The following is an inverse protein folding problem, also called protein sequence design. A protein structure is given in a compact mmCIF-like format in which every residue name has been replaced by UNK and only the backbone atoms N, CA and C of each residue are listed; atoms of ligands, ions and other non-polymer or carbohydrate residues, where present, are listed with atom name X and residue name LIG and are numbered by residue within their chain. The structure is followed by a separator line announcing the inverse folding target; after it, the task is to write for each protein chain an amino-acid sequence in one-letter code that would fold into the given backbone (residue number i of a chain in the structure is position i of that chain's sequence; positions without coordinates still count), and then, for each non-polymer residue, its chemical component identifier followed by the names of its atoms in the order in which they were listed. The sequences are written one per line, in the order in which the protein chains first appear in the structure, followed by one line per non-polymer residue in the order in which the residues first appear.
data_IF_529620937560
#
_entry.id   IF_529620937560
#
_cell.length_a   1.000
_cell.length_b   1.000
_cell.length_c   1.000
_cell.angle_alpha   90.00
_cell.angle_beta   90.00
_cell.angle_gamma   90.00
#
_symmetry.space_group_name_H-M   'P 1'
#
loop_
_entity.id
_entity.type
_entity.pdbx_description
1 polymer ?
#
# COMPACT_ATOMS: atom_id res chain seq x y z
N UNK A 1 26.29 -7.74 -0.58
CA UNK A 1 26.62 -8.92 -0.91
C UNK A 1 27.90 -9.25 -0.54
N UNK A 2 27.86 -10.80 -0.32
CA UNK A 2 29.13 -10.86 0.51
C UNK A 2 29.51 -11.94 -1.21
N UNK A 3 30.60 -11.13 -1.70
CA UNK A 3 30.80 -11.56 -3.18
C UNK A 3 30.94 -13.18 -3.69
N UNK A 4 31.95 -13.32 -2.33
CA UNK A 4 32.92 -15.19 -2.79
C UNK A 4 31.49 -16.22 -2.52
N UNK A 5 31.27 -15.65 -0.99
CA UNK A 5 30.06 -17.02 -0.85
C UNK A 5 28.73 -17.07 -1.96
N UNK A 6 28.29 -16.02 -2.18
CA UNK A 6 27.40 -15.88 -3.30
C UNK A 6 27.98 -16.11 -4.74
N UNK A 7 29.22 -15.90 -5.32
CA UNK A 7 29.49 -15.48 -6.57
C UNK A 7 28.87 -16.68 -7.34
N UNK A 8 28.88 -18.01 -7.02
CA UNK A 8 28.50 -18.99 -7.90
C UNK A 8 26.81 -19.05 -8.19
N UNK A 9 25.65 -18.65 -7.46
CA UNK A 9 24.46 -18.26 -7.75
C UNK A 9 24.29 -16.78 -8.37
N UNK A 10 25.11 -15.68 -8.12
CA UNK A 10 24.87 -15.07 -9.01
C UNK A 10 25.69 -15.01 -10.42
N UNK A 11 26.83 -15.79 -10.54
CA UNK A 11 27.15 -16.25 -12.28
C UNK A 11 25.81 -16.97 -12.48
N UNK A 12 25.41 -18.13 -12.09
CA UNK A 12 24.10 -18.93 -12.84
C UNK A 12 23.27 -17.48 -13.38
N UNK A 13 22.54 -16.70 -12.30
CA UNK A 13 21.62 -16.29 -12.67
C UNK A 13 22.06 -15.05 -13.93
N UNK A 14 23.36 -14.94 -13.62
CA UNK A 14 23.91 -14.06 -15.10
C UNK A 14 24.06 -14.64 -16.11
N UNK A 15 24.72 -15.63 -16.24
CA UNK A 15 24.51 -16.80 -17.26
C UNK A 15 23.16 -16.62 -17.82
N UNK A 16 21.93 -17.08 -17.15
CA UNK A 16 20.68 -17.51 -17.61
C UNK A 16 20.20 -16.26 -18.06
N UNK A 17 20.62 -15.14 -17.43
CA UNK A 17 20.10 -13.74 -18.04
C UNK A 17 20.41 -13.69 -19.35
N UNK A 18 21.60 -13.75 -19.74
CA UNK A 18 22.25 -13.44 -21.11
C UNK A 18 21.61 -14.27 -21.83
N UNK A 19 21.92 -15.90 -21.81
CA UNK A 19 21.48 -16.60 -22.76
C UNK A 19 20.22 -16.51 -23.31
N UNK A 20 19.50 -16.85 -21.83
CA UNK A 20 17.43 -16.35 -22.16
C UNK A 20 17.15 -15.76 -21.56
N UNK A 21 17.15 -14.51 -21.35
CA UNK A 21 16.58 -13.22 -21.05
C UNK A 21 16.01 -12.90 -19.75
N UNK A 22 16.56 -14.57 -19.35
CA UNK A 22 15.51 -14.53 -17.46
C UNK A 22 16.65 -15.28 -16.58
N UNK A 23 16.71 -14.81 -15.23
CA UNK A 23 17.73 -15.35 -14.61
C UNK A 23 17.39 -17.04 -14.62
N UNK A 24 15.78 -17.37 -14.13
CA UNK A 24 15.71 -19.05 -14.33
C UNK A 24 15.00 -19.27 -12.92
N UNK A 25 15.22 -18.30 -12.06
CA UNK A 25 14.74 -17.78 -10.65
C UNK A 25 14.64 -16.86 -10.07
N UNK A 26 13.70 -16.39 -8.97
CA UNK A 26 13.27 -15.16 -8.80
C UNK A 26 14.92 -14.18 -8.10
N UNK A 27 15.40 -12.98 -8.67
CA UNK A 27 16.38 -12.63 -7.91
C UNK A 27 16.32 -10.70 -7.88
N UNK A 28 14.60 -10.60 -8.21
CA UNK A 28 14.19 -8.79 -7.52
C UNK A 28 14.58 -9.11 -6.24
N UNK A 29 15.01 -9.48 -5.57
CA UNK A 29 15.91 -9.27 -3.46
C UNK A 29 17.12 -8.20 -4.21
N UNK A 30 17.48 -9.19 -5.00
CA UNK A 30 18.89 -8.28 -5.83
C UNK A 30 18.89 -7.74 -6.83
N UNK A 31 18.10 -7.37 -7.26
CA UNK A 31 17.86 -6.34 -8.91
C UNK A 31 18.24 -4.73 -8.33
N UNK A 32 19.10 -4.44 -9.37
CA UNK A 32 19.00 -3.28 -9.41
C UNK A 32 17.99 -2.26 -9.54
N UNK A 33 17.10 -2.59 -10.10
CA UNK A 33 15.53 -2.01 -11.04
C UNK A 33 14.68 -1.92 -9.63
N UNK A 34 14.62 -2.79 -8.38
CA UNK A 34 14.46 -2.46 -7.26
C UNK A 34 14.08 -1.24 -6.98
N UNK A 35 15.28 -0.52 -7.33
CA UNK A 35 15.12 1.09 -6.66
C UNK A 35 15.35 1.71 -7.38
N UNK A 36 13.56 2.78 -7.67
CA UNK A 36 13.57 4.10 -7.84
C UNK A 36 14.25 5.09 -7.79
N UNK A 37 13.93 5.78 -8.78
CA UNK A 37 14.46 7.28 -8.51
C UNK A 37 14.91 7.95 -7.19
N UNK A 38 14.01 7.61 -6.12
CA UNK A 38 14.36 8.16 -4.96
C UNK A 38 15.89 7.92 -4.83
N UNK A 39 16.80 6.71 -4.89
CA UNK A 39 17.51 6.28 -4.44
C UNK A 39 19.11 6.89 -5.35
N UNK A 40 18.91 7.98 -4.91
CA UNK A 40 19.87 9.04 -5.48
C UNK A 40 20.85 8.53 -4.79
N UNK A 41 22.14 9.05 -5.10
CA UNK A 41 23.58 8.96 -4.72
C UNK A 41 23.86 9.37 -3.11
N UNK A 42 23.24 10.05 -2.52
CA UNK A 42 22.93 11.08 -1.35
C UNK A 42 22.40 10.39 -0.13
N UNK A 43 21.66 9.75 -0.67
CA UNK A 43 20.33 8.30 0.14
C UNK A 43 20.83 7.37 -0.05
N UNK A 44 21.58 6.58 -0.78
CA UNK A 44 22.83 5.25 -1.08
C UNK A 44 23.73 5.61 -0.15
N UNK A 45 24.52 6.36 -0.31
CA UNK A 45 25.67 6.71 0.20
C UNK A 45 25.35 7.03 2.01
N UNK A 46 24.39 7.70 2.53
CA UNK A 46 23.83 7.25 3.86
C UNK A 46 23.50 6.07 4.19
N UNK A 47 22.51 5.19 3.53
CA UNK A 47 21.92 3.69 3.77
C UNK A 47 23.05 2.96 3.97
N UNK A 48 23.98 2.99 2.95
CA UNK A 48 25.00 1.65 2.56
C UNK A 48 25.89 2.15 3.89
N UNK A 49 26.17 3.01 4.42
CA UNK A 49 27.16 3.51 5.57
C UNK A 49 26.40 3.06 6.95
N UNK A 50 25.14 3.08 7.23
CA UNK A 50 24.29 2.40 8.34
C UNK A 50 24.55 1.35 8.34
N UNK A 51 24.17 0.35 6.96
CA UNK A 51 24.56 -0.74 6.90
C UNK A 51 25.95 -1.80 6.81
N UNK A 52 26.49 -0.90 6.44
CA UNK A 52 28.32 -1.63 6.42
C UNK A 52 28.57 -1.65 7.70
N UNK A 53 28.14 -0.30 8.69
CA UNK A 53 28.47 -0.17 10.37
C UNK A 53 27.63 -1.51 10.77
N UNK A 54 26.59 -1.49 10.75
CA UNK A 54 26.28 -2.90 11.44
C UNK A 54 26.05 -4.02 10.97
N UNK A 55 26.98 -4.25 9.88
CA UNK A 55 26.82 -5.84 9.00
C UNK A 55 27.04 -6.61 10.16
N UNK A 56 27.86 -6.92 11.61
CA UNK A 56 28.07 -8.23 11.94
C UNK A 56 26.82 -8.19 12.97
N UNK A 57 26.11 -7.37 13.06
CA UNK A 57 24.87 -6.74 14.13
C UNK A 57 23.93 -8.03 13.65
N UNK A 58 23.51 -8.60 14.74
CA UNK A 58 22.36 -9.14 14.76
C UNK A 58 21.26 -8.01 15.19
N UNK A 59 20.04 -7.74 13.97
CA UNK A 59 18.98 -6.81 13.99
C UNK A 59 17.72 -7.98 14.86
N UNK A 60 16.71 -7.04 15.36
CA UNK A 60 15.73 -7.49 15.99
C UNK A 60 15.17 -7.01 14.88
N UNK A 61 13.63 -8.62 15.00
CA UNK A 61 12.56 -8.13 14.01
C UNK A 61 11.64 -6.95 14.33
N UNK A 62 11.53 -5.95 12.63
CA UNK A 62 10.80 -5.01 12.63
C UNK A 62 11.68 -3.56 12.95
N UNK A 63 13.30 -3.84 12.86
CA UNK A 63 14.17 -2.82 13.31
C UNK A 63 14.49 -2.46 11.88
N UNK A 64 14.27 -0.46 11.67
CA UNK A 64 14.25 -0.21 10.59
C UNK A 64 15.39 0.45 10.96
N UNK A 65 16.43 0.42 9.21
CA UNK A 65 17.60 1.88 9.33
C UNK A 65 16.92 2.75 9.05
N UNK A 66 17.70 4.07 9.93
CA UNK A 66 17.20 5.30 10.21
C UNK A 66 18.11 6.28 9.19
N UNK A 67 19.25 5.96 8.73
CA UNK A 67 19.74 6.46 7.64
C UNK A 67 19.34 7.44 6.92
N UNK A 68 19.46 8.67 6.14
CA UNK A 68 18.33 9.10 4.96
C UNK A 68 17.00 9.26 4.75
N UNK A 69 16.67 9.20 6.23
CA UNK A 69 15.34 9.81 6.60
C UNK A 69 14.68 11.04 7.17
N UNK A 70 13.55 11.28 7.02
CA UNK A 70 12.81 11.06 6.07
C UNK A 70 12.96 11.93 4.57
N UNK A 71 12.58 10.74 3.39
CA UNK A 71 13.09 11.09 1.98
C UNK A 71 11.85 11.89 1.49
N UNK A 72 10.92 10.94 1.52
CA UNK A 72 9.25 10.90 0.71
C UNK A 72 8.35 10.89 1.67
N UNK A 73 7.64 11.79 2.05
CA UNK A 73 6.28 12.23 2.75
C UNK A 73 4.83 12.39 2.50
N UNK A 74 4.23 11.58 2.81
CA UNK A 74 2.67 12.33 2.17
C UNK A 74 1.97 13.78 2.86
N UNK A 75 1.22 14.04 2.39
CA UNK A 75 1.03 15.65 3.18
C UNK A 75 0.45 15.61 4.13
N UNK A 76 -0.01 14.21 5.07
CA UNK A 76 -0.37 14.36 6.14
C UNK A 76 1.19 13.75 7.21
N UNK A 77 2.12 13.66 6.56
CA UNK A 77 2.99 13.31 7.52
C UNK A 77 3.10 14.20 8.76
N UNK A 78 3.08 15.70 9.00
CA UNK A 78 3.19 15.82 10.11
C UNK A 78 1.68 15.86 11.02
N UNK A 79 0.73 15.76 10.75
CA UNK A 79 -0.54 15.38 11.32
C UNK A 79 -0.21 14.15 11.93
N UNK A 80 0.30 12.92 11.47
CA UNK A 80 0.56 11.39 11.95
C UNK A 80 1.50 11.93 12.72
N UNK A 81 3.05 12.70 12.57
CA UNK A 81 4.06 12.78 13.52
C UNK A 81 3.66 13.37 14.94
N UNK A 82 2.45 14.82 14.92
CA UNK A 82 2.04 15.41 15.65
C UNK A 82 1.22 14.36 17.14
N UNK A 83 0.01 13.35 16.19
CA UNK A 83 -0.27 12.42 16.61
C UNK A 83 0.83 11.05 17.37
N UNK A 84 2.06 11.20 17.74
CA UNK A 84 3.20 10.34 18.14
C UNK A 84 3.22 8.84 16.52
N UNK A 85 3.08 8.94 15.47
CA UNK A 85 3.07 7.91 14.78
C UNK A 85 4.57 7.65 14.78
N UNK A 86 4.84 6.36 15.08
CA UNK A 86 6.24 5.83 15.07
C UNK A 86 6.51 5.27 13.38
N UNK A 87 7.34 6.12 12.34
CA UNK A 87 7.42 5.74 10.95
C UNK A 87 8.50 4.75 10.47
N UNK A 88 8.00 3.83 9.58
CA UNK A 88 8.98 3.41 8.78
C UNK A 88 9.17 4.03 7.54
N UNK A 89 9.99 3.09 6.40
CA UNK A 89 10.58 3.29 5.04
C UNK A 89 10.07 2.39 4.23
N UNK A 90 9.50 2.92 3.48
CA UNK A 90 8.92 1.14 2.11
C UNK A 90 9.30 2.19 0.65
N UNK A 91 10.19 2.41 0.24
CA UNK A 91 10.83 2.75 -1.10
C UNK A 91 11.35 4.45 -0.71
N UNK A 92 11.92 4.56 -0.09
CA UNK A 92 11.84 5.72 0.48
C UNK A 92 10.54 6.99 0.91
N UNK A 93 9.48 6.28 1.06
CA UNK A 93 8.26 7.03 1.88
C UNK A 93 8.18 6.50 2.99
N UNK A 94 8.08 7.85 3.60
CA UNK A 94 7.59 7.44 5.13
C UNK A 94 6.08 6.49 5.50
N UNK A 95 5.79 5.73 6.48
CA UNK A 95 5.13 5.06 6.35
C UNK A 95 4.56 4.76 8.08
N UNK A 96 2.91 5.48 8.36
CA UNK A 96 3.18 5.05 9.82
C UNK A 96 2.92 3.73 10.19
N UNK A 97 4.03 2.94 11.12
CA UNK A 97 3.80 1.58 11.35
C UNK A 97 3.05 1.10 12.59
N UNK A 98 2.82 2.26 13.72
CA UNK A 98 1.87 2.09 14.80
C UNK A 98 2.04 3.66 15.57
N UNK A 99 0.84 4.08 16.38
CA UNK A 99 1.28 5.02 17.56
C UNK A 99 1.67 4.81 19.24
N UNK A 100 2.14 5.98 19.40
CA UNK A 100 2.00 5.86 20.45
C UNK A 100 2.29 7.72 21.33
N UNK A 101 1.40 7.96 22.37
CA UNK A 101 1.33 9.24 23.32
C UNK A 101 3.01 9.74 23.38
N UNK A 102 3.09 11.08 23.15
CA UNK A 102 3.96 11.30 23.76
C UNK A 102 5.51 11.09 24.53
N UNK A 103 6.20 11.01 23.11
CA UNK A 103 8.07 10.31 23.75
C UNK A 103 8.17 9.35 24.26
N UNK A 104 7.21 7.98 23.68
CA UNK A 104 7.41 6.73 23.51
C UNK A 104 8.85 6.43 22.49
N UNK A 105 9.74 5.70 22.97
CA UNK A 105 10.90 5.00 22.08
C UNK A 105 10.74 3.54 21.97
N UNK A 106 10.69 3.13 20.39
CA UNK A 106 10.64 1.87 20.07
C UNK A 106 11.94 1.12 21.12
N UNK A 107 11.36 -0.41 21.91
CA UNK A 107 12.84 -0.56 22.44
C UNK A 107 12.19 -2.24 21.98
N UNK A 108 13.27 -2.41 20.70
CA UNK A 108 13.18 -3.76 20.40
C UNK A 108 13.64 -4.69 21.22
N UNK A 109 12.57 -6.33 20.77
CA UNK A 109 13.29 -7.43 21.85
C UNK A 109 12.96 -8.26 21.17
N UNK A 110 13.46 -9.55 21.25
CA UNK A 110 13.26 -10.88 20.53
C UNK A 110 12.08 -11.73 20.86
N UNK A 111 11.32 -11.35 21.90
CA UNK A 111 9.98 -11.43 22.23
C UNK A 111 8.76 -10.42 22.19
N UNK A 112 8.30 -9.89 22.67
CA UNK A 112 7.55 -8.63 22.40
C UNK A 112 8.55 -6.94 22.50
N UNK A 113 8.32 -6.31 21.71
CA UNK A 113 9.04 -4.98 21.47
C UNK A 113 8.07 -4.31 22.10
N UNK A 114 8.09 -2.51 22.00
CA UNK A 114 7.45 -1.76 23.09
C UNK A 114 5.95 -1.89 22.66
N UNK A 115 5.79 -1.62 20.92
CA UNK A 115 4.61 -1.79 20.03
C UNK A 115 3.59 -2.49 20.31
N UNK A 116 3.67 -3.80 20.90
CA UNK A 116 2.73 -5.07 20.78
C UNK A 116 1.81 -3.99 21.73
N UNK A 117 2.16 -3.22 22.74
CA UNK A 117 0.60 -2.62 23.60
C UNK A 117 -0.13 -1.80 22.72
N UNK A 118 0.73 -0.82 22.04
CA UNK A 118 -0.03 0.12 20.82
C UNK A 118 -0.51 -0.56 20.03
N UNK A 119 -0.19 -1.42 19.49
CA UNK A 119 -0.86 -2.13 18.15
C UNK A 119 -2.07 -2.66 18.49
N UNK A 120 -2.10 -3.71 20.10
CA UNK A 120 -3.21 -3.86 20.54
C UNK A 120 -4.35 -3.09 20.84
N UNK A 121 -3.72 -1.48 21.18
CA UNK A 121 -5.05 -0.77 21.67
C UNK A 121 -5.63 -0.68 20.01
N UNK A 122 -4.44 -0.28 19.15
CA UNK A 122 -5.23 0.04 17.86
C UNK A 122 -6.08 -0.97 16.95
N UNK A 123 -5.51 -2.08 17.27
CA UNK A 123 -6.83 -3.20 16.89
C UNK A 123 -7.95 -3.35 17.15
N UNK A 124 -7.63 -3.19 19.29
CA UNK A 124 -9.22 -2.62 19.96
C UNK A 124 -10.15 -1.47 19.30
N UNK A 125 -9.52 -0.66 18.92
CA UNK A 125 -10.27 0.61 18.30
C UNK A 125 -10.68 0.14 17.00
N UNK A 126 -9.93 -0.46 15.95
CA UNK A 126 -10.76 -0.77 15.21
C UNK A 126 -11.89 -1.70 14.99
N UNK A 127 -11.77 -2.53 15.94
CA UNK A 127 -12.68 -3.33 16.57
C UNK A 127 -14.04 -2.85 16.81
N UNK A 128 -13.98 -2.06 17.48
CA UNK A 128 -14.80 -1.64 18.97
C UNK A 128 -15.42 -0.46 18.65
N UNK A 129 -15.07 0.49 17.46
CA UNK A 129 -15.28 1.58 17.30
C UNK A 129 -14.81 2.33 15.73
N UNK A 130 -13.84 3.03 15.57
CA UNK A 130 -13.28 3.11 13.68
C UNK A 130 -12.15 3.74 13.85
N UNK A 131 -11.40 2.74 12.99
CA UNK A 131 -10.13 3.33 12.87
C UNK A 131 -9.61 4.05 11.52
N UNK A 132 -8.64 4.76 11.54
CA UNK A 132 -8.11 5.36 10.42
C UNK A 132 -6.78 4.89 10.28
N UNK A 133 -6.37 4.92 8.77
CA UNK A 133 -4.83 4.99 8.65
C UNK A 133 -5.33 5.25 7.21
N UNK A 134 -3.66 5.81 7.25
CA UNK A 134 -2.38 6.45 5.84
C UNK A 134 -2.16 5.04 5.14
N UNK A 135 -3.29 4.95 3.65
CA UNK A 135 -2.37 3.96 3.00
C UNK A 135 -2.29 4.51 1.23
N UNK A 136 -1.47 5.40 1.73
CA UNK A 136 -0.96 5.99 0.32
C UNK A 136 0.14 5.34 -0.25
N UNK A 137 0.95 4.90 0.58
CA UNK A 137 1.68 3.66 0.25
C UNK A 137 1.90 2.47 -0.36
N UNK A 138 0.19 2.20 -0.76
CA UNK A 138 -0.28 0.74 -1.83
C UNK A 138 0.11 1.62 -3.22
N UNK A 139 0.47 0.55 -3.99
CA UNK A 139 0.73 0.39 -5.44
C UNK A 139 -0.61 1.07 -6.18
N UNK A 140 -0.31 1.85 -6.95
CA UNK A 140 -1.79 2.41 -7.31
C UNK A 140 -1.33 2.30 -9.19
N UNK A 141 -2.02 1.63 -9.89
CA UNK A 141 -2.40 1.47 -11.58
C UNK A 141 -3.85 1.83 -12.58
N UNK A 142 -3.20 2.76 -12.89
CA UNK A 142 -4.72 2.55 -13.66
C UNK A 142 -4.09 2.20 -15.11
N UNK A 143 -5.28 1.89 -15.67
CA UNK A 143 -5.45 1.24 -17.14
C UNK A 143 -6.36 1.66 -17.71
N UNK A 144 -5.80 2.07 -19.11
CA UNK A 144 -6.89 2.45 -19.84
C UNK A 144 -6.55 2.33 -21.84
N UNK A 145 -7.10 2.82 -22.30
CA UNK A 145 -7.03 2.24 -23.91
C UNK A 145 -8.63 1.24 -24.04
N UNK A 146 -8.37 1.14 -26.05
CA UNK A 146 -9.43 0.06 -26.07
C UNK A 146 -9.17 -1.26 -25.93
N UNK A 147 -7.71 -1.59 -26.09
CA UNK A 147 -7.64 -2.75 -25.49
C UNK A 147 -7.25 -3.31 -24.33
N UNK A 148 -7.74 -2.17 -23.21
CA UNK A 148 -7.71 -2.54 -21.48
C UNK A 148 -7.96 -3.73 -21.13
N UNK A 149 -9.74 -3.92 -21.14
CA UNK A 149 -10.12 -5.00 -20.85
C UNK A 149 -9.71 -6.44 -21.30
N UNK A 150 -9.59 -6.79 -22.99
CA UNK A 150 -9.04 -7.40 -23.59
C UNK A 150 -7.54 -7.98 -22.27
N UNK A 151 -7.00 -7.31 -22.34
CA UNK A 151 -5.34 -7.01 -21.61
C UNK A 151 -5.27 -7.87 -20.32
N UNK A 152 -6.42 -7.04 -19.11
CA UNK A 152 -6.51 -7.50 -18.46
C UNK A 152 -7.31 -8.76 -18.19
N UNK A 153 -7.93 -9.13 -19.07
CA UNK A 153 -8.54 -10.52 -18.79
C UNK A 153 -7.65 -11.52 -19.33
N UNK A 154 -6.53 -11.17 -20.11
CA UNK A 154 -5.43 -12.79 -20.47
C UNK A 154 -4.60 -12.01 -19.32
N UNK A 155 -4.02 -11.29 -18.20
CA UNK A 155 -3.14 -11.15 -17.69
C UNK A 155 -3.75 -11.61 -15.94
N UNK A 156 -4.71 -11.22 -15.58
CA UNK A 156 -5.35 -11.53 -14.30
C UNK A 156 -6.37 -12.83 -13.99
N UNK A 157 -5.94 -13.46 -12.80
CA UNK A 157 -6.84 -14.74 -13.11
C UNK A 157 -8.30 -14.77 -12.03
N UNK A 158 -9.14 -13.76 -12.76
CA UNK A 158 -10.24 -13.68 -12.56
C UNK A 158 -11.45 -12.71 -13.35
N UNK A 159 -12.41 -13.05 -13.20
CA UNK A 159 -13.56 -12.33 -13.99
C UNK A 159 -13.55 -10.84 -13.64
N UNK A 160 -13.09 -10.21 -14.71
CA UNK A 160 -13.17 -8.52 -14.44
C UNK A 160 -14.53 -8.23 -13.78
N UNK A 161 -14.12 -6.90 -13.10
CA UNK A 161 -16.11 -6.30 -12.58
C UNK A 161 -15.98 -5.50 -13.68
N UNK A 162 -17.51 -5.74 -13.64
CA UNK A 162 -18.41 -3.94 -14.55
C UNK A 162 -17.85 -2.69 -13.99
N UNK A 163 -18.21 -1.72 -14.41
CA UNK A 163 -18.28 -0.35 -13.88
C UNK A 163 -18.85 -0.35 -12.41
N UNK A 164 -18.36 0.69 -11.87
CA UNK A 164 -18.49 0.71 -10.47
C UNK A 164 -18.60 -0.95 -9.53
N UNK A 165 -17.48 -0.99 -9.41
CA UNK A 165 -17.19 -2.88 -9.02
C UNK A 165 -16.12 -3.07 -8.89
N UNK A 166 -15.48 -3.93 -8.00
CA UNK A 166 -14.06 -4.31 -7.54
C UNK A 166 -13.82 -5.48 -7.68
N UNK A 167 -13.05 -6.38 -7.89
CA UNK A 167 -12.70 -7.50 -7.63
C UNK A 167 -11.18 -7.92 -6.69
N UNK A 168 -11.26 -9.33 -6.39
CA UNK A 168 -9.38 -9.20 -6.26
C UNK A 168 -9.21 -10.51 -7.39
N UNK A 169 -8.02 -9.70 -7.53
CA UNK A 169 -7.69 -10.06 -9.15
C UNK A 169 -6.00 -10.66 -8.67
N UNK A 170 -5.99 -12.15 -8.74
CA UNK A 170 -4.49 -12.70 -8.61
C UNK A 170 -3.83 -12.29 -10.16
N UNK A 171 -2.42 -12.28 -10.15
CA UNK A 171 -1.90 -12.22 -11.33
C UNK A 171 -1.03 -13.47 -11.23
N UNK A 172 -0.72 -14.17 -11.98
CA UNK A 172 -0.27 -15.36 -12.18
C UNK A 172 1.14 -15.54 -13.24
N UNK A 173 2.05 -16.20 -13.21
CA UNK A 173 3.11 -16.71 -14.13
C UNK A 173 2.13 -17.71 -15.19
N UNK A 174 3.10 -18.19 -16.03
CA UNK A 174 3.02 -19.41 -16.77
C UNK A 174 2.75 -20.39 -15.94
N UNK A 175 3.54 -20.67 -14.86
CA UNK A 175 3.59 -22.04 -14.01
C UNK A 175 3.04 -22.06 -12.85
N UNK A 176 1.66 -20.65 -13.14
CA UNK A 176 0.79 -20.45 -12.25
C UNK A 176 1.46 -20.23 -10.57
N UNK A 177 2.41 -19.34 -10.42
CA UNK A 177 2.56 -18.76 -9.25
C UNK A 177 2.35 -17.47 -9.57
N UNK A 178 1.99 -17.05 -8.24
CA UNK A 178 1.57 -15.57 -7.92
C UNK A 178 2.90 -14.46 -7.73
N UNK A 179 2.44 -13.58 -8.74
CA UNK A 179 3.62 -12.72 -8.87
C UNK A 179 2.64 -10.89 -8.44
N UNK A 180 1.40 -11.19 -8.13
CA UNK A 180 1.06 -10.21 -7.53
C UNK A 180 -0.76 -10.20 -7.21
N UNK A 181 -1.50 -9.85 -6.86
CA UNK A 181 -2.48 -9.92 -5.93
C UNK A 181 -3.15 -8.38 -5.61
N UNK A 182 -4.44 -8.03 -6.04
CA UNK A 182 -4.90 -6.79 -6.56
C UNK A 182 -6.07 -6.41 -5.99
N UNK A 183 -6.64 -5.59 -5.54
CA UNK A 183 -7.89 -4.99 -5.57
C UNK A 183 -8.20 -4.18 -7.13
N UNK A 184 -8.92 -5.13 -8.14
CA UNK A 184 -8.78 -4.30 -8.95
C UNK A 184 -10.27 -3.64 -9.28
N UNK A 185 -10.67 -2.50 -9.32
CA UNK A 185 -11.61 -1.92 -9.83
C UNK A 185 -11.76 -1.32 -11.36
N UNK A 186 -13.15 -1.38 -11.48
CA UNK A 186 -13.32 -0.93 -13.22
C UNK A 186 -13.91 0.35 -12.54
N UNK A 187 -13.72 1.56 -13.10
CA UNK A 187 -14.10 3.44 -12.96
C UNK A 187 -15.38 3.31 -14.09
N UNK A 188 -16.77 4.02 -13.54
CA UNK A 188 -17.75 4.94 -14.05
C UNK A 188 -17.83 5.06 -15.89
N UNK A 189 -15.77 5.37 -15.80
CA UNK A 189 -15.22 5.93 -17.26
C UNK A 189 -14.55 4.77 -18.27
N UNK A 190 -14.72 3.40 -17.21
CA UNK A 190 -14.54 2.54 -18.07
C UNK A 190 -12.80 2.15 -18.44
N UNK A 191 -12.55 3.06 -17.20
CA UNK A 191 -10.64 2.63 -17.14
C UNK A 191 -10.81 1.63 -16.22
N UNK A 192 -9.92 1.12 -16.06
CA UNK A 192 -9.33 0.03 -14.38
C UNK A 192 -8.08 0.90 -13.20
N UNK A 193 -8.63 1.08 -12.39
CA UNK A 193 -7.65 1.33 -11.05
C UNK A 193 -7.06 -0.44 -10.45
N UNK A 194 -5.81 -0.71 -10.30
CA UNK A 194 -5.31 -1.73 -9.63
C UNK A 194 -4.65 -1.09 -8.55
N UNK A 195 -4.81 -1.70 -7.32
CA UNK A 195 -4.50 -1.33 -5.49
C UNK A 195 -3.74 -2.90 -5.40
N UNK A 196 -2.40 -2.67 -5.07
CA UNK A 196 -1.35 -3.28 -4.60
C UNK A 196 -0.51 -3.35 -3.40
N UNK A 197 0.14 -4.24 -3.19
CA UNK A 197 1.43 -4.14 -2.50
C UNK A 197 2.45 -2.76 -3.30
N UNK A 198 2.43 -1.58 -2.07
CA UNK A 198 3.69 -1.00 -2.70
C UNK A 198 5.14 -1.48 -2.64
N UNK A 199 5.27 -2.35 -1.91
CA UNK A 199 6.38 -2.80 -1.85
C UNK A 199 6.86 -3.57 -3.53
N UNK A 200 6.07 -3.28 -3.94
CA UNK A 200 6.06 -4.32 -5.32
C UNK A 200 5.91 -3.47 -6.48
N UNK A 201 5.92 -2.57 -6.04
CA UNK A 201 5.15 -1.95 -7.58
C UNK A 201 6.34 -1.64 -8.04
N UNK A 202 7.27 -1.11 -8.31
CA UNK A 202 7.98 -1.39 -9.61
C UNK A 202 8.08 -3.06 -10.19
N UNK A 203 8.67 -4.30 -9.40
CA UNK A 203 8.09 -5.38 -9.95
C UNK A 203 6.77 -5.57 -10.71
N UNK A 204 5.66 -5.36 -10.00
CA UNK A 204 4.38 -5.74 -11.14
C UNK A 204 4.58 -4.76 -12.23
N UNK A 205 5.00 -3.39 -12.51
CA UNK A 205 5.11 -2.89 -13.24
C UNK A 205 6.01 -2.68 -14.67
N UNK A 206 7.17 -3.71 -14.29
CA UNK A 206 8.31 -4.62 -15.05
C UNK A 206 7.38 -6.02 -16.12
N UNK A 207 6.22 -6.58 -14.86
CA UNK A 207 5.46 -7.45 -15.76
C UNK A 207 4.80 -6.89 -16.43
N UNK A 208 3.95 -6.14 -15.91
CA UNK A 208 2.77 -5.25 -16.95
C UNK A 208 3.39 -4.85 -18.15
N UNK A 209 4.43 -3.78 -18.30
CA UNK A 209 5.48 -3.32 -19.28
C UNK A 209 5.76 -4.78 -20.20
N UNK A 210 6.03 -5.99 -19.79
CA UNK A 210 6.68 -6.83 -20.82
C UNK A 210 5.48 -7.42 -21.24
N UNK A 211 4.49 -7.23 -20.88
CA UNK A 211 2.90 -7.91 -21.22
C UNK A 211 2.24 -6.95 -21.92
N UNK A 212 2.59 -5.92 -22.30
CA UNK A 212 1.68 -4.86 -23.37
C UNK A 212 1.99 -5.28 -24.56
N UNK A 213 0.93 -4.89 -25.10
CA UNK A 213 0.67 -5.30 -26.93
C UNK A 213 1.52 -3.97 -27.29
N UNK A 214 1.94 -4.09 -28.30
CA UNK A 214 2.88 -3.37 -29.30
C UNK A 214 1.78 -2.26 -30.14
N UNK A 215 1.04 -2.36 -30.13
CA UNK A 215 0.04 -1.32 -30.99
C UNK A 215 -0.53 -0.23 -30.09
N UNK A 216 -0.27 -0.06 -28.74
CA UNK A 216 -0.62 0.95 -27.93
C UNK A 216 -1.69 1.11 -27.51
N UNK A 217 -2.60 0.37 -27.71
CA UNK A 217 -4.05 0.19 -27.57
C UNK A 217 -4.37 0.03 -25.83
N UNK A 218 -3.30 -0.11 -25.18
CA UNK A 218 -3.32 -0.26 -23.57
C UNK A 218 -1.90 0.74 -23.24
N UNK A 219 -2.54 1.67 -22.20
CA UNK A 219 -1.73 2.24 -21.69
C UNK A 219 -1.71 2.41 -19.99
N UNK A 220 -1.00 1.69 -19.35
CA UNK A 220 -0.85 1.60 -17.69
C UNK A 220 0.55 2.81 -17.46
N UNK A 221 -0.24 3.23 -15.71
CA UNK A 221 0.07 4.03 -15.41
C UNK A 221 0.45 3.76 -14.14
N UNK A 222 1.84 4.25 -12.98
CA UNK A 222 1.61 4.09 -12.05
C UNK A 222 0.77 5.42 -11.11
N UNK A 223 0.29 5.60 -10.34
CA UNK A 223 0.26 7.29 -9.56
C UNK A 223 0.49 7.49 -8.60
N UNK A 224 1.41 6.43 -8.08
CA UNK A 224 2.36 7.08 -7.26
C UNK A 224 1.83 7.51 -5.98
N UNK A 225 2.02 8.91 -5.84
CA UNK A 225 1.62 10.38 -4.89
C UNK A 225 0.60 10.79 -5.06
N UNK A 226 0.45 10.90 -6.55
CA UNK A 226 -0.48 11.51 -7.31
C UNK A 226 -1.81 11.26 -6.92
N UNK A 227 -2.10 10.06 -6.31
CA UNK A 227 -3.35 9.60 -5.78
C UNK A 227 -2.98 9.20 -4.52
N UNK A 228 -3.81 9.60 -3.20
CA UNK A 228 -3.49 9.39 -1.66
C UNK A 228 -4.63 8.77 -1.31
N UNK A 229 -4.36 7.92 -0.53
CA UNK A 229 -5.57 7.20 -0.04
C UNK A 229 -5.66 7.20 1.70
N UNK A 230 -6.65 7.24 2.28
CA UNK A 230 -6.93 7.21 3.83
C UNK A 230 -8.02 5.78 3.72
N UNK A 231 -7.85 5.23 4.45
CA UNK A 231 -8.61 3.97 5.17
C UNK A 231 -9.50 3.81 6.34
N UNK A 232 -10.68 4.21 6.16
CA UNK A 232 -11.86 3.95 7.41
C UNK A 232 -12.28 2.38 7.94
N UNK A 233 -11.98 1.71 8.99
CA UNK A 233 -12.36 0.48 9.23
C UNK A 233 -12.57 -0.04 10.75
N UNK A 234 -13.70 -0.33 10.94
CA UNK A 234 -14.83 -0.82 12.24
C UNK A 234 -16.12 -0.57 12.14
N UNK A 235 -16.81 -0.96 13.10
CA UNK A 235 -18.23 -1.11 13.38
C UNK A 235 -18.72 0.51 12.90
N UNK A 236 -18.45 1.52 13.06
CA UNK A 236 -18.60 3.00 13.18
C UNK A 236 -18.34 3.70 11.75
N UNK A 237 -17.69 2.77 10.92
CA UNK A 237 -17.20 3.69 9.51
C UNK A 237 -18.15 4.11 8.72
N UNK A 238 -19.23 3.22 8.35
CA UNK A 238 -20.51 3.61 7.88
C UNK A 238 -20.65 5.29 8.13
N UNK A 239 -21.07 4.99 9.70
CA UNK A 239 -21.32 6.54 10.20
C UNK A 239 -20.71 7.66 10.34
N UNK A 240 -18.97 7.37 10.07
CA UNK A 240 -18.51 8.85 9.77
C UNK A 240 -18.62 8.82 8.25
N UNK A 241 -18.46 8.14 7.64
CA UNK A 241 -18.46 8.24 6.13
C UNK A 241 -19.89 9.19 5.97
N UNK A 242 -21.16 8.51 6.93
CA UNK A 242 -22.24 9.48 5.96
C UNK A 242 -22.09 10.57 6.67
N UNK A 243 -21.88 11.17 7.40
CA UNK A 243 -21.14 12.47 8.17
C UNK A 243 -20.77 13.23 7.08
N UNK A 244 -19.93 13.08 6.15
CA UNK A 244 -19.27 13.79 4.97
C UNK A 244 -19.89 13.60 4.30
N UNK A 245 -20.74 13.14 3.35
CA UNK A 245 -21.64 12.87 2.15
C UNK A 245 -23.14 12.87 2.31
N UNK A 246 -23.87 13.70 1.43
CA UNK A 246 -25.42 13.16 1.05
C UNK A 246 -25.68 12.08 0.27
N UNK A 247 -24.37 11.32 0.01
CA UNK A 247 -24.77 10.01 -1.18
C UNK A 247 -25.21 9.04 0.00
N UNK A 248 -26.12 8.65 -0.71
CA UNK A 248 -26.79 7.26 0.10
C UNK A 248 -25.22 6.18 0.21
N UNK A 249 -25.02 5.51 1.34
CA UNK A 249 -24.03 4.69 2.11
C UNK A 249 -24.17 3.59 2.59
N UNK A 250 -26.01 3.47 2.79
CA UNK A 250 -26.25 2.42 3.18
C UNK A 250 -25.95 1.08 2.85
N UNK A 251 -26.45 -0.11 3.24
CA UNK A 251 -25.90 -1.40 2.90
C UNK A 251 -26.41 -1.73 1.25
N UNK A 252 -27.51 -1.31 1.38
CA UNK A 252 -28.38 -1.21 0.26
C UNK A 252 -27.74 -0.40 -1.28
N UNK A 253 -27.61 0.27 -1.09
CA UNK A 253 -27.68 1.58 -2.13
C UNK A 253 -25.23 1.49 -1.71
N UNK A 254 -24.95 0.96 -0.80
CA UNK A 254 -23.11 0.72 -1.31
C UNK A 254 -22.67 -0.52 -0.84
N UNK A 255 -22.74 -1.17 -1.65
CA UNK A 255 -22.61 -2.79 -1.41
C UNK A 255 -20.97 -3.17 -1.48
N UNK A 256 -20.79 -4.11 -0.69
CA UNK A 256 -19.66 -4.89 -0.74
C UNK A 256 -18.79 -4.66 -1.88
N UNK A 257 -17.64 -4.40 -2.34
CA UNK A 257 -17.00 -4.28 -3.62
C UNK A 257 -17.43 -3.24 -4.46
N UNK A 258 -18.36 -2.40 -3.94
CA UNK A 258 -18.60 -1.06 -4.88
C UNK A 258 -17.56 -0.31 -4.92
N UNK A 259 -17.31 0.54 -5.44
CA UNK A 259 -16.26 1.75 -5.89
C UNK A 259 -17.10 2.94 -6.86
N UNK A 260 -16.94 3.99 -6.33
CA UNK A 260 -17.96 5.53 -6.69
C UNK A 260 -16.95 6.75 -6.71
N UNK A 261 -17.13 7.33 -7.25
CA UNK A 261 -16.90 8.93 -6.90
C UNK A 261 -18.03 9.31 -6.43
N UNK A 262 -17.78 10.44 -5.27
CA UNK A 262 -18.72 10.53 -4.57
C UNK A 262 -18.09 12.23 -3.63
N UNK A 263 -18.73 13.31 -3.60
CA UNK A 263 -18.12 14.60 -2.44
C UNK A 263 -18.18 13.94 -1.13
N UNK A 264 -17.14 14.31 -0.12
CA UNK A 264 -17.18 14.17 0.86
C UNK A 264 -16.62 15.65 1.56
N UNK A 265 -18.06 16.15 2.15
CA UNK A 265 -18.00 17.92 1.78
C UNK A 265 -18.14 18.37 0.59
N UNK A 266 -16.97 19.32 0.34
CA UNK A 266 -16.10 19.75 -0.49
C UNK A 266 -14.93 19.33 -1.74
N UNK A 267 -14.71 17.92 -1.08
CA UNK A 267 -13.24 16.99 -1.37
C UNK A 267 -14.18 15.81 -2.72
N UNK A 268 -13.72 16.21 -3.74
CA UNK A 268 -13.97 14.90 -4.68
C UNK A 268 -13.01 13.82 -4.32
N UNK A 269 -13.54 12.45 -3.99
CA UNK A 269 -13.02 11.32 -3.54
C UNK A 269 -13.35 10.43 -4.36
N UNK A 270 -12.74 9.35 -4.63
CA UNK A 270 -13.16 8.02 -5.45
C UNK A 270 -13.05 6.96 -3.89
N UNK A 271 -14.65 6.36 -3.77
CA UNK A 271 -14.29 5.70 -2.76
C UNK A 271 -15.17 3.96 -2.47
N UNK A 272 -14.28 3.46 -2.49
CA UNK A 272 -14.01 1.87 -2.28
C UNK A 272 -14.85 1.34 -1.25
N UNK A 273 -15.78 0.75 -1.30
CA UNK A 273 -16.51 -0.48 -0.10
C UNK A 273 -15.41 -1.65 -0.14
N UNK A 274 -14.20 -1.28 0.72
CA UNK A 274 -13.73 -2.48 1.06
C UNK A 274 -12.69 -1.81 1.99
N UNK A 275 -12.00 -3.17 2.78
CA UNK A 275 -11.05 -2.60 3.88
C UNK A 275 -9.74 -3.90 4.08
N UNK A 276 -8.99 -3.79 3.95
CA UNK A 276 -7.74 -4.33 4.38
C UNK A 276 -7.91 -5.77 5.46
N UNK A 277 -8.45 -4.37 6.45
CA UNK A 277 -8.11 -5.22 8.05
C UNK A 277 -9.88 -6.67 7.98
N UNK A 278 -10.64 -6.71 7.18
CA UNK A 278 -11.37 -7.36 7.10
C UNK A 278 -12.86 -6.86 7.82
N UNK A 279 -12.64 -6.29 8.25
CA UNK A 279 -14.07 -5.74 9.02
C UNK A 279 -14.59 -4.47 8.15
N UNK A 280 -15.89 -3.97 8.29
CA UNK A 280 -16.46 -2.97 8.00
C UNK A 280 -15.94 -1.89 7.37
N UNK A 281 -15.39 -1.37 6.67
CA UNK A 281 -14.55 -0.13 5.91
C UNK A 281 -14.44 0.52 4.92
N UNK A 282 -14.08 1.57 4.62
CA UNK A 282 -13.85 1.90 3.14
C UNK A 282 -12.87 2.33 2.89
N UNK A 283 -12.26 2.54 1.37
CA UNK A 283 -10.52 3.26 1.16
C UNK A 283 -11.24 4.48 0.23
N UNK A 284 -10.37 5.39 0.57
CA UNK A 284 -10.87 6.39 -0.18
C UNK A 284 -9.62 7.25 -0.71
N UNK A 285 -9.69 7.48 -1.84
CA UNK A 285 -8.84 8.04 -2.90
C UNK A 285 -9.00 9.08 -2.99
N UNK A 286 -8.31 10.22 -3.03
CA UNK A 286 -7.92 11.66 -3.26
C UNK A 286 -6.74 12.00 -3.58
N UNK A 287 -6.59 13.49 -4.73
CA UNK A 287 -5.91 13.77 -4.90
C UNK A 287 -5.00 14.36 -3.78
N UNK A 288 -3.54 14.67 -4.07
CA UNK A 288 -2.65 15.10 -2.73
C UNK A 288 -2.86 16.36 -2.28
N UNK A 289 -3.52 17.24 -2.74
CA UNK A 289 -3.95 18.66 -2.63
C UNK A 289 -5.55 18.65 -1.79
N UNK A 290 -6.37 17.55 -1.16
CA UNK A 290 -6.92 17.38 -0.81
C UNK A 290 -6.86 16.35 0.22
N UNK A 291 -5.48 15.43 -0.14
CA UNK A 291 -5.38 14.79 1.28
C UNK A 291 -5.63 14.87 3.06
N UNK A 292 -5.00 15.94 2.89
CA UNK A 292 -4.72 16.68 4.55
C UNK A 292 -6.03 17.35 4.95
N UNK A 293 -6.78 18.05 4.15
CA UNK A 293 -8.47 18.41 4.72
C UNK A 293 -9.20 17.05 4.94
N UNK A 294 -9.47 15.99 4.31
CA UNK A 294 -9.89 14.99 3.98
C UNK A 294 -9.61 14.60 5.43
N UNK A 295 -8.75 14.32 5.91
CA UNK A 295 -7.42 13.38 6.89
C UNK A 295 -8.13 14.37 7.85
N UNK A 296 -8.26 15.69 8.16
CA UNK A 296 -8.89 16.69 9.38
C UNK A 296 -10.42 16.47 9.45
N UNK A 297 -10.81 16.67 8.47
CA UNK A 297 -12.63 16.57 8.14
C UNK A 297 -12.98 15.06 9.15
N UNK A 298 -11.85 13.71 8.51
CA UNK A 298 -12.68 12.95 9.16
C UNK A 298 -12.20 12.23 10.39
N UNK A 299 -11.32 12.99 10.62
CA UNK A 299 -10.79 12.84 12.37
C UNK A 299 -11.89 14.18 13.07
N UNK A 300 -12.12 15.06 12.31
CA UNK A 300 -13.08 15.61 13.28
C UNK A 300 -14.44 15.48 13.32
N UNK A 301 -15.41 14.52 12.15
CA UNK A 301 -16.27 14.11 12.15
C UNK A 301 -16.81 12.75 12.95
N UNK A 302 -15.39 12.11 13.17
CA UNK A 302 -14.85 10.97 14.05
C UNK A 302 -15.04 10.68 15.52
N UNK A 303 -14.95 12.36 15.80
CA UNK A 303 -14.24 12.14 17.22
C UNK A 303 -15.64 11.47 18.21
N UNK A 304 -16.76 11.77 18.24
CA UNK A 304 -18.12 11.70 18.76
C UNK A 304 -18.39 9.74 18.63
N UNK A 305 -17.69 9.05 17.88
CA UNK A 305 -17.44 7.73 17.20
C UNK A 305 -16.24 7.22 18.05
N UNK A 306 -15.63 7.89 18.84
CA UNK A 306 -14.29 7.50 18.89
C UNK A 306 -13.37 7.35 18.11
N UNK A 307 -13.02 7.66 16.68
CA UNK A 307 -11.87 7.80 16.29
C UNK A 307 -10.59 7.27 16.26
N UNK A 308 -9.99 6.82 16.29
CA UNK A 308 -8.43 6.12 16.56
C UNK A 308 -7.71 6.19 14.87
N UNK A 309 -6.47 6.43 15.29
CA UNK A 309 -5.16 6.09 14.55
C UNK A 309 -4.62 4.74 14.01
N UNK A 310 -4.57 4.06 13.37
CA UNK A 310 -3.67 2.88 13.34
C UNK A 310 -2.77 2.54 12.22
N UNK A 311 -1.64 2.15 12.54
CA UNK A 311 -0.48 1.74 11.86
C UNK A 311 -0.66 0.40 10.66
N UNK A 312 0.04 0.30 10.08
CA UNK A 312 1.00 -0.78 9.18
C UNK A 312 0.84 -1.96 10.20
N UNK A 313 0.78 -1.77 10.92
CA UNK A 313 1.45 -3.03 12.23
C UNK A 313 0.18 -3.95 12.47
N UNK A 314 -0.73 -2.67 13.03
CA UNK A 314 -2.24 -2.79 13.24
C UNK A 314 -3.17 -3.25 12.06
N UNK A 315 -2.71 -3.23 11.11
CA UNK A 315 -3.49 -3.79 9.55
C UNK A 315 -2.89 -4.91 9.43
N UNK A 316 -1.62 -5.09 9.57
CA UNK A 316 -1.20 -6.58 9.13
C UNK A 316 -1.92 -7.37 10.53
N UNK A 317 -2.22 -7.18 11.71
CA UNK A 317 -2.46 -8.07 12.77
C UNK A 317 -3.90 -8.21 12.17
N UNK A 318 -5.16 -7.20 12.24
CA UNK A 318 -6.30 -7.69 11.63
C UNK A 318 -6.40 -7.98 10.61
N UNK A 319 -5.34 -8.17 9.56
CA UNK A 319 -6.03 -9.48 8.19
C UNK A 319 -5.54 -10.23 8.43
N UNK A 320 -4.19 -10.64 9.60
CA UNK A 320 -4.20 -12.27 10.00
C UNK A 320 -5.17 -13.19 10.79
N UNK A 321 -5.99 -12.13 11.19
CA UNK A 321 -6.99 -12.96 12.29
C UNK A 321 -8.27 -12.86 11.56
N UNK A 322 -8.42 -12.75 10.21
CA UNK A 322 -9.25 -13.04 9.17
C UNK A 322 -8.60 -14.12 8.36
N UNK A 323 -7.53 -14.38 8.45
CA UNK A 323 -6.90 -15.41 7.66
C UNK A 323 -6.54 -15.18 6.32
N UNK A 324 -6.70 -13.99 5.67
CA UNK A 324 -5.72 -13.52 4.41
C UNK A 324 -4.72 -12.65 4.47
#
# INVERSE_FOLDING_TARGET
MAGFSQGGGVGLALANWIVNGDPGFDVWAMDVSRFGDYATMGFTNARVRENYSRRFSIRYPNEELTAGRPLATTPIYDRLSAAGAQFGASFGLEMPLWFAPGGVVEEFSWRRSTDFKHVGKEVQTVRQSVGLADISNFAKYRVTGEGATAWLDNILACRLPGPGRMTLAPMLKEDGRVIGDFSLACLEDGSYLLIGSGRAEDYHMRWFLSHLPDNGSVVITSEGLGLCGLTIAGPQSRAVLASLTSADVSHEAFKFMAIRDMNLGMIPALVGRISYTGDLGYEIWVKPEYHRRLFDDLMAVGEIYKIGLFGSRALNALRLEKNF
#
